data_IF_869488563501
#
_entry.id   IF_869488563501
#
_cell.length_a   1.000
_cell.length_b   1.000
_cell.length_c   1.000
_cell.angle_alpha   90.00
_cell.angle_beta   90.00
_cell.angle_gamma   90.00
#
_symmetry.space_group_name_H-M   'P 1'
#
loop_
_entity.id
_entity.type
_entity.pdbx_description
1 polymer ?
#
# COMPACT_ATOMS: atom_id res chain seq x y z
N UNK A 1 -10.75 -5.00 11.88
CA UNK A 1 -9.85 -5.30 12.98
C UNK A 1 -8.86 -4.16 12.91
N UNK A 2 -9.62 -2.65 12.73
CA UNK A 2 -8.75 -1.39 13.55
C UNK A 2 -9.06 -1.10 14.95
N UNK A 3 -10.08 -1.65 15.90
CA UNK A 3 -10.38 -1.33 16.47
C UNK A 3 -9.92 -1.63 18.06
N UNK A 4 -8.87 -2.25 17.75
CA UNK A 4 -7.94 -2.60 19.34
C UNK A 4 -6.76 -1.85 19.69
N UNK A 5 -6.56 -0.56 18.94
CA UNK A 5 -5.58 0.33 19.14
C UNK A 5 -5.97 1.47 19.79
N UNK A 6 -7.18 1.39 20.53
CA UNK A 6 -8.16 2.70 21.37
C UNK A 6 -7.16 2.71 22.93
N UNK A 7 -6.31 3.70 23.33
CA UNK A 7 -5.63 4.12 24.63
C UNK A 7 -6.97 4.06 25.38
N UNK A 8 -6.43 3.18 26.41
CA UNK A 8 -7.50 3.28 27.46
C UNK A 8 -8.21 4.78 28.21
N UNK A 9 -8.04 5.56 27.79
CA UNK A 9 -8.34 6.89 27.71
C UNK A 9 -9.39 7.72 27.27
N UNK A 10 -9.73 7.17 26.08
CA UNK A 10 -10.28 7.57 25.18
C UNK A 10 -12.09 7.06 25.48
N UNK A 11 -12.96 7.73 25.69
CA UNK A 11 -14.46 7.06 25.44
C UNK A 11 -14.68 6.65 24.32
N UNK A 12 -15.30 5.30 23.85
CA UNK A 12 -15.59 4.72 22.66
C UNK A 12 -16.35 5.37 22.10
N UNK A 13 -17.06 6.15 22.47
CA UNK A 13 -17.86 7.21 21.43
C UNK A 13 -16.58 8.17 20.88
N UNK A 14 -15.89 8.74 21.27
CA UNK A 14 -14.60 9.52 20.65
C UNK A 14 -13.64 8.73 19.53
N UNK A 15 -13.35 7.08 19.76
CA UNK A 15 -12.44 6.67 19.09
C UNK A 15 -13.18 6.25 17.94
N UNK A 16 -14.79 5.80 18.39
CA UNK A 16 -15.60 5.68 16.83
C UNK A 16 -16.02 6.32 15.72
N UNK A 17 -16.19 7.59 16.40
CA UNK A 17 -16.09 9.18 15.15
C UNK A 17 -14.86 8.86 14.95
N UNK A 18 -13.54 9.23 15.63
CA UNK A 18 -12.32 9.18 14.95
C UNK A 18 -12.03 8.00 13.55
N UNK A 19 -12.14 7.09 14.02
CA UNK A 19 -11.96 5.82 12.69
C UNK A 19 -13.04 6.20 11.73
N UNK A 20 -14.33 6.56 12.33
CA UNK A 20 -15.54 7.09 10.77
C UNK A 20 -14.63 8.20 10.12
N UNK A 21 -14.11 8.94 10.70
CA UNK A 21 -14.07 10.27 9.64
C UNK A 21 -12.47 9.96 8.97
N UNK A 22 -11.28 8.65 9.55
CA UNK A 22 -10.65 8.28 8.95
C UNK A 22 -10.79 7.54 7.52
N UNK A 23 -11.91 7.42 7.81
CA UNK A 23 -12.34 6.23 6.85
C UNK A 23 -12.60 7.03 5.76
N UNK A 24 -13.69 7.89 6.29
CA UNK A 24 -14.01 9.15 5.04
C UNK A 24 -12.98 9.91 4.80
N UNK A 25 -12.48 10.24 5.02
CA UNK A 25 -11.38 10.93 4.54
C UNK A 25 -10.49 10.12 3.59
N UNK A 26 -10.21 8.71 3.86
CA UNK A 26 -9.64 7.93 2.86
C UNK A 26 -9.95 7.85 1.69
N UNK A 27 -11.26 7.48 1.62
CA UNK A 27 -12.64 7.50 0.64
C UNK A 27 -12.24 8.78 -0.34
N UNK A 28 -12.83 9.91 0.53
CA UNK A 28 -12.64 10.99 -0.21
C UNK A 28 -11.20 11.23 -1.08
N UNK A 29 -10.40 11.14 -0.37
CA UNK A 29 -8.91 11.25 -1.07
C UNK A 29 -8.46 10.29 -1.94
N UNK A 30 -8.64 8.89 -1.90
CA UNK A 30 -9.01 8.21 -3.08
C UNK A 30 -9.67 8.37 -4.45
N UNK A 31 -10.88 8.94 -3.98
CA UNK A 31 -11.96 9.57 -5.15
C UNK A 31 -11.05 10.80 -5.90
N UNK A 32 -10.49 11.67 -4.75
CA UNK A 32 -10.01 13.14 -5.62
C UNK A 32 -8.82 12.35 -5.86
N UNK A 33 -7.67 11.65 -5.80
CA UNK A 33 -6.70 11.32 -6.71
C UNK A 33 -6.80 10.87 -7.72
N UNK A 34 -8.17 9.78 -8.22
CA UNK A 34 -9.21 8.73 -9.32
C UNK A 34 -9.68 10.35 -10.16
N UNK A 35 -10.12 11.32 -9.51
CA UNK A 35 -10.70 12.26 -10.65
C UNK A 35 -9.49 13.31 -10.91
N UNK A 36 -8.24 13.50 -9.98
CA UNK A 36 -7.45 14.34 -10.59
C UNK A 36 -6.35 13.52 -12.03
N UNK A 37 -6.50 12.37 -11.78
CA UNK A 37 -5.49 11.99 -12.59
C UNK A 37 -6.46 11.57 -14.01
N UNK A 38 -7.90 10.77 -14.05
CA UNK A 38 -9.08 10.63 -15.29
C UNK A 38 -9.49 11.98 -15.72
N UNK A 39 -9.81 13.10 -15.05
CA UNK A 39 -10.45 13.54 -15.54
C UNK A 39 -9.76 15.48 -15.73
N UNK A 40 -8.86 15.40 -14.42
CA UNK A 40 -8.65 17.26 -14.52
C UNK A 40 -6.80 17.24 -14.90
N UNK A 41 -6.51 16.32 -14.78
CA UNK A 41 -5.08 16.19 -15.69
C UNK A 41 -4.77 15.47 -16.56
N UNK A 42 -5.41 14.47 -17.31
CA UNK A 42 -5.56 13.46 -18.50
C UNK A 42 -4.24 14.22 -19.46
N UNK A 43 -4.34 15.25 -19.64
CA UNK A 43 -3.34 15.78 -20.76
C UNK A 43 -1.53 15.39 -20.55
N UNK A 44 -1.73 15.28 -19.10
CA UNK A 44 -0.26 15.02 -18.73
C UNK A 44 0.16 13.64 -18.12
N UNK A 45 -1.38 12.68 -18.66
CA UNK A 45 -1.73 11.48 -18.02
C UNK A 45 -0.52 10.45 -19.61
N UNK A 46 0.55 9.93 -18.76
CA UNK A 46 1.29 9.10 -19.93
C UNK A 46 0.85 7.82 -19.86
N UNK A 47 0.15 7.69 -20.96
CA UNK A 47 -0.87 6.26 -20.93
C UNK A 47 0.31 5.16 -22.14
N UNK A 48 1.59 5.58 -22.07
CA UNK A 48 2.72 4.45 -22.39
C UNK A 48 3.12 4.19 -21.89
N UNK A 49 3.39 4.63 -20.89
CA UNK A 49 4.37 4.31 -20.20
C UNK A 49 3.61 3.33 -18.48
N UNK A 50 1.94 3.49 -18.38
CA UNK A 50 1.28 2.95 -17.96
C UNK A 50 0.83 1.75 -18.21
N UNK A 51 1.72 0.56 -18.69
CA UNK A 51 1.00 -0.51 -19.01
C UNK A 51 0.93 -2.04 -17.93
N UNK A 52 0.71 -1.45 -17.37
CA UNK A 52 0.65 -2.70 -15.81
C UNK A 52 -0.96 -3.40 -15.75
N UNK A 53 -0.96 -4.43 -16.25
CA UNK A 53 -1.88 -5.11 -16.56
C UNK A 53 -2.92 -5.48 -14.76
N UNK A 54 -3.43 -5.22 -13.95
CA UNK A 54 -3.79 -4.91 -12.76
C UNK A 54 -4.79 -6.31 -12.93
N UNK A 55 -5.54 -6.99 -14.32
CA UNK A 55 -5.87 -8.26 -13.56
C UNK A 55 -5.03 -9.68 -13.35
N UNK A 56 -3.91 -9.02 -13.65
CA UNK A 56 -2.23 -10.16 -12.93
C UNK A 56 -2.43 -9.95 -11.66
N UNK A 57 -2.97 -8.74 -10.79
CA UNK A 57 -2.65 -8.73 -9.22
C UNK A 57 -4.59 -8.94 -8.82
N UNK A 58 -5.44 -8.63 -9.64
CA UNK A 58 -6.82 -8.84 -9.08
C UNK A 58 -6.78 -10.23 -9.04
N UNK A 59 -6.77 -11.29 -10.26
CA UNK A 59 -7.01 -12.27 -10.10
C UNK A 59 -6.55 -13.51 -8.80
N UNK A 60 -5.02 -13.08 -8.57
CA UNK A 60 -4.46 -14.07 -7.74
C UNK A 60 -4.92 -13.41 -6.20
N UNK A 61 -5.07 -12.31 -6.03
CA UNK A 61 -5.75 -11.37 -4.78
C UNK A 61 -7.35 -11.67 -4.32
N UNK A 62 -8.11 -12.26 -5.44
CA UNK A 62 -9.47 -12.64 -5.67
C UNK A 62 -9.16 -13.83 -5.11
N UNK A 63 -8.24 -14.94 -5.75
CA UNK A 63 -8.73 -16.42 -5.59
C UNK A 63 -7.80 -16.49 -4.05
N UNK A 64 -7.08 -15.66 -3.45
CA UNK A 64 -6.31 -15.92 -2.41
C UNK A 64 -7.14 -15.25 -0.80
N UNK A 65 -8.30 -14.45 -1.54
CA UNK A 65 -9.62 -13.99 -0.51
C UNK A 65 -10.79 -14.87 0.00
N UNK A 66 -10.48 -15.66 -1.71
CA UNK A 66 -11.77 -16.71 -1.08
C UNK A 66 -10.94 -18.48 -0.83
N UNK A 67 -9.30 -18.88 -1.01
CA UNK A 67 -8.62 -19.67 -0.26
C UNK A 67 -8.37 -19.64 1.35
N UNK A 68 -8.00 -18.09 1.58
CA UNK A 68 -8.20 -18.00 3.24
C UNK A 68 -8.84 -17.09 4.03
N UNK A 69 -9.89 -17.36 3.99
CA UNK A 69 -10.90 -16.84 5.11
C UNK A 69 -11.33 -17.35 5.85
N UNK A 70 -11.60 -16.54 7.40
CA UNK A 70 -12.12 -16.90 8.46
C UNK A 70 -13.41 -17.80 8.70
N UNK A 71 -14.10 -17.42 7.83
CA UNK A 71 -15.89 -17.72 7.48
C UNK A 71 -16.01 -17.53 6.07
N UNK A 72 -17.20 -18.06 5.83
CA UNK A 72 -17.28 -17.95 4.00
C UNK A 72 -19.05 -16.54 4.07
N UNK A 73 -18.97 -15.84 4.67
CA UNK A 73 -19.95 -14.42 4.53
C UNK A 73 -19.03 -13.85 3.38
N UNK A 74 -19.59 -12.86 2.89
CA UNK A 74 -19.11 -12.20 1.95
C UNK A 74 -18.79 -11.27 2.46
N UNK A 75 -19.16 -10.15 4.18
CA UNK A 75 -18.24 -9.64 5.42
C UNK A 75 -16.72 -9.98 4.76
N UNK A 76 -16.54 -10.82 5.20
CA UNK A 76 -15.01 -11.17 5.55
C UNK A 76 -14.36 -11.77 4.42
N UNK A 77 -14.94 -12.15 3.36
CA UNK A 77 -14.39 -12.36 2.05
C UNK A 77 -14.03 -11.13 1.81
N UNK A 78 -14.94 -9.87 1.45
CA UNK A 78 -14.53 -8.65 1.05
C UNK A 78 -13.77 -7.67 2.19
N UNK A 79 -13.45 -8.26 3.66
CA UNK A 79 -12.31 -7.63 4.72
C UNK A 79 -10.76 -8.27 3.78
N UNK A 80 -10.91 -9.60 3.74
CA UNK A 80 -9.82 -10.49 3.66
C UNK A 80 -9.33 -9.75 2.29
N UNK A 81 -10.02 -9.86 1.50
CA UNK A 81 -9.77 -9.41 -0.27
C UNK A 81 -9.24 -7.92 0.01
N UNK A 82 -9.62 -6.43 0.62
CA UNK A 82 -9.13 -5.69 0.70
C UNK A 82 -7.56 -4.97 1.44
N UNK A 83 -7.23 -6.31 2.52
CA UNK A 83 -5.96 -6.10 3.04
C UNK A 83 -5.10 -6.96 2.06
N UNK A 84 -5.48 -8.05 1.33
CA UNK A 84 -4.64 -7.92 0.02
C UNK A 84 -4.50 -7.07 -0.59
N UNK A 85 -5.34 -6.40 -1.18
CA UNK A 85 -5.77 -5.58 -2.49
C UNK A 85 -4.54 -4.59 -1.46
N UNK A 86 -4.43 -3.94 -0.51
CA UNK A 86 -3.78 -3.41 -0.06
C UNK A 86 -2.63 -3.35 -0.42
N UNK A 87 -2.41 -4.35 -0.14
CA UNK A 87 -0.69 -5.16 0.36
C UNK A 87 -0.07 -4.72 -1.63
N UNK A 88 -1.18 -5.21 -2.27
CA UNK A 88 -0.52 -4.82 -3.81
C UNK A 88 -0.77 -3.80 -4.19
N UNK A 89 -1.66 -3.08 -4.07
CA UNK A 89 -2.18 -1.51 -4.78
C UNK A 89 -0.96 -1.01 -4.40
N UNK A 90 0.23 -0.65 -4.49
CA UNK A 90 1.26 0.25 -4.27
C UNK A 90 2.51 -0.46 -6.13
N UNK A 91 1.94 -1.47 -6.45
CA UNK A 91 2.39 -2.11 -6.89
C UNK A 91 2.69 -1.26 -8.91
N UNK A 92 1.81 -1.23 -9.41
CA UNK A 92 1.65 -0.14 -10.80
C UNK A 92 2.40 0.93 -10.49
N UNK A 93 2.32 1.80 -9.73
CA UNK A 93 2.92 3.00 -9.23
C UNK A 93 4.34 2.67 -8.54
N UNK A 94 4.53 1.86 -8.26
CA UNK A 94 6.66 1.28 -8.52
C UNK A 94 6.82 0.62 -9.62
N UNK A 95 6.09 0.41 -10.53
CA UNK A 95 6.48 -0.30 -12.02
C UNK A 95 6.69 0.98 -12.72
N UNK A 96 6.22 1.96 -12.86
CA UNK A 96 6.25 3.22 -13.51
C UNK A 96 7.20 3.71 -13.12
N UNK A 97 8.04 3.73 -12.00
CA UNK A 97 9.13 4.50 -11.33
C UNK A 97 10.21 3.86 -11.85
N UNK A 98 10.02 2.00 -12.16
CA UNK A 98 11.58 1.46 -12.12
C UNK A 98 11.58 1.66 -13.89
N UNK A 99 10.12 1.75 -14.34
CA UNK A 99 10.13 1.87 -16.05
C UNK A 99 11.10 3.57 -16.50
N UNK A 100 10.88 4.40 -15.86
CA UNK A 100 11.02 5.75 -16.18
C UNK A 100 12.72 6.16 -15.72
N UNK A 101 13.04 5.55 -15.34
CA UNK A 101 14.34 5.01 -14.75
C UNK A 101 14.74 6.83 -13.98
N UNK A 102 13.80 7.64 -13.94
CA UNK A 102 13.84 8.99 -13.41
C UNK A 102 13.21 8.88 -12.31
N UNK A 103 13.51 8.35 -11.24
CA UNK A 103 12.72 8.55 -9.92
C UNK A 103 12.90 10.25 -9.39
N UNK A 104 12.03 11.14 -9.66
CA UNK A 104 12.10 12.56 -9.13
C UNK A 104 12.12 12.41 -7.58
N UNK A 105 13.40 12.96 -6.78
CA UNK A 105 13.49 12.81 -5.65
C UNK A 105 12.49 13.39 -5.05
N UNK A 106 11.42 14.04 -4.92
CA UNK A 106 10.17 14.20 -4.23
C UNK A 106 8.88 12.79 -4.14
N UNK A 107 9.14 12.12 -5.73
CA UNK A 107 7.99 11.10 -5.65
C UNK A 107 9.30 10.09 -4.45
N UNK A 108 10.45 9.39 -4.96
CA UNK A 108 11.36 8.45 -3.72
C UNK A 108 11.20 9.34 -2.08
N UNK A 109 11.33 10.14 -1.59
CA UNK A 109 10.55 10.57 -0.76
C UNK A 109 9.72 10.27 -0.08
N UNK A 110 8.45 10.48 -0.54
CA UNK A 110 7.06 10.13 -0.58
C UNK A 110 6.67 8.66 -0.14
N UNK A 111 7.57 7.85 -0.91
CA UNK A 111 7.37 6.54 -0.48
C UNK A 111 8.00 5.89 0.37
N UNK A 112 9.27 6.31 0.75
CA UNK A 112 10.04 6.02 1.13
C UNK A 112 9.31 6.56 2.66
N UNK A 113 9.21 7.62 2.84
CA UNK A 113 8.16 8.20 4.56
C UNK A 113 7.20 6.69 4.59
N UNK A 114 6.20 6.94 3.41
CA UNK A 114 4.86 5.75 3.75
C UNK A 114 5.11 4.28 3.87
N UNK A 115 6.46 3.93 3.36
CA UNK A 115 7.19 2.92 3.67
C UNK A 115 7.51 2.52 5.00
N UNK A 116 8.33 3.49 5.72
CA UNK A 116 8.46 3.61 7.09
C UNK A 116 7.46 3.83 8.21
N UNK A 117 6.21 4.67 7.62
CA UNK A 117 5.35 4.63 8.24
C UNK A 117 4.26 2.92 8.35
N UNK A 118 4.49 1.58 7.41
CA UNK A 118 4.07 0.58 7.21
C UNK A 118 5.02 0.13 8.15
N UNK A 119 6.35 -0.27 8.41
CA UNK A 119 7.33 -0.93 8.99
C UNK A 119 6.99 -0.81 10.57
N UNK A 120 6.62 0.72 11.17
CA UNK A 120 6.43 0.79 12.35
C UNK A 120 5.16 0.52 12.87
N UNK A 121 4.24 0.47 11.72
CA UNK A 121 2.78 -0.64 11.96
C UNK A 121 2.71 -2.01 12.17
N UNK A 122 3.76 -2.25 11.56
CA UNK A 122 4.53 -3.96 11.62
C UNK A 122 4.35 -4.10 12.88
N UNK A 123 5.69 -2.98 13.48
CA UNK A 123 6.55 -3.73 14.46
C UNK A 123 5.38 -3.07 15.93
N UNK A 124 4.83 -2.17 15.57
CA UNK A 124 3.11 -2.44 16.52
C UNK A 124 2.61 -3.72 16.93
N UNK A 125 2.19 -4.03 15.41
CA UNK A 125 1.97 -5.43 15.93
C UNK A 125 2.09 -6.85 16.38
N UNK A 126 3.78 -6.87 16.10
CA UNK A 126 4.69 -7.59 17.08
C UNK A 126 4.52 -7.29 18.53
N UNK A 127 4.85 -6.07 18.98
CA UNK A 127 4.44 -5.51 19.78
C UNK A 127 3.39 -5.93 20.78
N UNK A 128 2.09 -5.72 19.90
CA UNK A 128 0.79 -6.69 20.76
C UNK A 128 0.48 -7.87 20.79
N UNK A 129 1.30 -8.78 19.94
CA UNK A 129 1.50 -10.01 19.49
C UNK A 129 1.98 -10.14 21.03
N UNK A 130 3.02 -9.68 21.25
CA UNK A 130 3.72 -10.23 23.06
C UNK A 130 3.00 -9.82 24.24
N UNK A 131 2.49 -8.37 24.16
CA UNK A 131 2.02 -7.80 25.63
C UNK A 131 0.55 -8.40 25.52
N UNK A 132 -0.31 -8.54 24.48
CA UNK A 132 -1.93 -8.35 24.28
C UNK A 132 -2.06 -10.21 24.38
N UNK A 133 -1.32 -11.00 22.88
CA UNK A 133 -1.86 -12.09 22.69
C UNK A 133 -2.84 -11.79 21.51
N UNK A 134 -2.65 -11.11 20.64
CA UNK A 134 -3.57 -11.04 20.25
C UNK A 134 -2.92 -11.03 18.66
N UNK A 135 -3.59 -12.18 17.24
CA UNK A 135 -2.72 -12.37 16.52
C UNK A 135 -3.90 -12.72 15.73
N UNK A 136 -3.50 -12.46 14.80
CA UNK A 136 -4.19 -12.23 13.13
C UNK A 136 -3.41 -12.33 11.86
N UNK A 137 -3.61 -13.74 11.47
CA UNK A 137 -2.35 -14.69 10.55
C UNK A 137 -3.19 -13.99 9.08
N UNK A 138 -4.28 -13.19 8.93
CA UNK A 138 -4.20 -12.55 7.29
C UNK A 138 -3.43 -11.90 7.69
N UNK A 139 -4.02 -10.41 8.37
CA UNK A 139 -2.96 -9.62 8.57
C UNK A 139 -1.47 -9.74 8.73
N UNK A 140 -0.68 -10.43 9.12
CA UNK A 140 0.59 -10.84 9.26
C UNK A 140 0.86 -10.99 8.04
N UNK A 141 0.42 -12.24 7.52
CA UNK A 141 0.59 -12.65 6.02
C UNK A 141 0.41 -11.43 4.92
N UNK A 142 -0.40 -10.48 4.74
CA UNK A 142 -0.37 -9.49 4.19
C UNK A 142 0.64 -8.33 4.03
N UNK A 143 0.89 -8.16 5.83
CA UNK A 143 1.86 -7.51 5.86
C UNK A 143 3.28 -7.61 5.80
N UNK A 144 3.46 -9.18 5.78
CA UNK A 144 4.81 -9.63 5.20
C UNK A 144 4.75 -9.54 4.09
N UNK A 145 4.26 -9.78 2.82
CA UNK A 145 3.98 -9.45 1.50
C UNK A 145 4.25 -7.99 1.06
N UNK A 146 3.35 -7.19 1.63
CA UNK A 146 3.62 -5.28 1.80
C UNK A 146 5.11 -5.02 1.84
N UNK A 147 5.45 -5.93 3.57
CA UNK A 147 7.12 -5.25 3.79
C UNK A 147 7.96 -5.67 2.46
N UNK A 148 7.86 -6.98 2.09
CA UNK A 148 8.96 -7.56 0.87
C UNK A 148 8.82 -6.60 -0.67
N UNK A 149 7.68 -6.06 -0.84
CA UNK A 149 7.38 -4.87 -1.62
C UNK A 149 7.90 -3.66 -0.85
N UNK A 150 7.51 -3.53 -0.07
CA UNK A 150 8.75 -2.02 0.18
C UNK A 150 10.18 -2.24 0.45
N UNK A 151 10.73 -3.70 0.99
CA UNK A 151 11.89 -3.73 1.01
C UNK A 151 12.63 -3.72 -0.36
N UNK A 152 11.59 -4.76 -1.23
CA UNK A 152 12.52 -4.30 -3.08
C UNK A 152 12.46 -3.10 -3.71
N UNK A 153 11.57 -2.00 -3.09
CA UNK A 153 11.28 -0.27 -3.34
C UNK A 153 12.91 0.25 -2.43
N UNK A 154 13.61 0.21 -0.89
CA UNK A 154 14.31 0.12 -0.27
C UNK A 154 15.63 0.20 -0.93
N UNK A 155 15.81 -0.93 -1.55
CA UNK A 155 16.73 -1.49 -2.34
C UNK A 155 16.96 -0.85 -3.39
N UNK A 156 15.86 -1.11 -4.21
CA UNK A 156 16.28 0.09 -5.59
C UNK A 156 16.68 1.81 -5.36
N UNK A 157 15.71 2.03 -4.05
CA UNK A 157 15.92 3.45 -3.84
C UNK A 157 17.40 3.42 -3.72
N UNK A 158 17.96 2.82 -2.37
CA UNK A 158 19.54 3.09 -2.02
C UNK A 158 20.97 2.76 -3.11
N UNK A 159 20.21 1.67 -3.91
CA UNK A 159 20.91 1.06 -4.98
C UNK A 159 21.27 2.60 -6.02
N UNK A 160 19.70 3.13 -6.47
CA UNK A 160 19.95 4.30 -7.47
C UNK A 160 20.20 5.48 -7.08
N UNK A 161 19.63 6.20 -6.17
CA UNK A 161 19.40 7.61 -5.17
C UNK A 161 21.19 7.47 -4.25
N UNK A 162 21.37 6.52 -3.48
CA UNK A 162 22.79 6.83 -3.22
C UNK A 162 24.25 6.58 -3.81
N UNK A 163 24.13 5.46 -4.87
CA UNK A 163 24.68 5.58 -6.01
C UNK A 163 25.11 6.90 -6.79
N UNK A 164 24.14 8.12 -6.81
CA UNK A 164 24.49 9.02 -7.30
C UNK A 164 24.31 8.48 -9.14
N UNK A 165 24.54 7.72 -9.48
CA UNK A 165 24.32 7.53 -11.34
C UNK A 165 23.32 7.78 -12.16
N UNK A 166 23.72 8.99 -12.11
CA UNK A 166 22.76 9.58 -13.59
C UNK A 166 22.68 8.61 -14.48
N UNK A 167 21.32 8.36 -14.91
CA UNK A 167 20.95 7.47 -16.05
C UNK A 167 20.91 7.89 -17.30
N UNK A 168 22.31 7.84 -18.26
CA UNK A 168 22.79 8.46 -19.14
C UNK A 168 22.30 6.64 -19.75
N UNK A 169 21.67 6.80 -20.42
CA UNK A 169 21.48 5.18 -21.59
C UNK A 169 22.14 6.10 -22.78
N UNK A 170 23.32 5.49 -23.35
CA UNK A 170 23.82 5.59 -25.09
C UNK A 170 22.77 4.96 -26.08
N UNK A 171 21.70 6.07 -26.49
CA UNK A 171 21.07 5.99 -27.85
C UNK A 171 21.62 4.96 -28.51
N UNK A 172 20.87 3.65 -29.09
CA UNK A 172 21.55 3.45 -30.51
C UNK A 172 21.07 4.17 -31.88
N UNK A 173 22.23 5.07 -32.35
CA UNK A 173 22.17 5.60 -33.50
C UNK A 173 21.26 4.86 -34.73
#
# INVERSE_FOLDING_TARGET
MYSSSCPTTWSRQTADTFCLNQQVVFLALSYATVYLIYMRFRNTYDSENDTFRVEFLLVPVIGLSFLENYSFTPVEILWTFSIFLEAVAIMPQLFMITKTGEAESITTHYLFCLGLYRALYLFNWIWRYYFEGFFDMIAIVAGVVQTVLYCDFFYLYVTKVLKGKKLSLPMPV
#
